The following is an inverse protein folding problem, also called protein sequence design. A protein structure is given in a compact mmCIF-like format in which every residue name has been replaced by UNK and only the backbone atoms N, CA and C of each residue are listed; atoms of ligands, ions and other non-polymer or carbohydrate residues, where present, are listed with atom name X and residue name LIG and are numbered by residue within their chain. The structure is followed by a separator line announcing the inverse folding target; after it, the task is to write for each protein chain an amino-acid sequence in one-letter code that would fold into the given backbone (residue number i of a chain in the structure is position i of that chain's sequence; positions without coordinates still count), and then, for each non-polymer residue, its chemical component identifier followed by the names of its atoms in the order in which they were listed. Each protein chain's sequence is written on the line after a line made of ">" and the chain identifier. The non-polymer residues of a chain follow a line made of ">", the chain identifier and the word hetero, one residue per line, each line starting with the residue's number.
data_IF_731988112972
#
_entry.id   IF_731988112972
#
_cell.length_a   1.000
_cell.length_b   1.000
_cell.length_c   1.000
_cell.angle_alpha   90.00
_cell.angle_beta   90.00
_cell.angle_gamma   90.00
#
_symmetry.space_group_name_H-M   'P 1'
#
loop_
_entity.id
_entity.type
_entity.pdbx_description
1 polymer ?
#
# COMPACT_ATOMS: atom_id res chain seq x y z
N UNK A 1 -19.98 24.67 56.87
CA UNK A 1 -19.17 23.67 56.51
C UNK A 1 -20.40 23.10 55.83
N UNK A 2 -20.21 23.07 54.35
CA UNK A 2 -21.23 22.39 53.96
C UNK A 2 -20.46 21.69 52.42
N UNK A 3 -19.55 20.50 52.62
CA UNK A 3 -19.35 20.19 51.22
C UNK A 3 -19.90 19.83 49.89
N UNK A 4 -19.42 20.16 49.24
CA UNK A 4 -20.03 19.91 47.53
C UNK A 4 -19.35 18.69 47.41
N UNK A 5 -20.38 17.39 47.07
CA UNK A 5 -19.81 16.74 46.27
C UNK A 5 -19.97 16.61 44.95
N UNK A 6 -18.66 16.84 44.23
CA UNK A 6 -18.53 16.95 42.75
C UNK A 6 -18.25 15.26 42.72
N UNK A 7 -19.17 14.50 41.94
CA UNK A 7 -19.56 13.72 41.03
C UNK A 7 -18.38 13.63 40.06
N UNK A 8 -17.07 12.89 40.16
CA UNK A 8 -16.48 12.45 39.01
C UNK A 8 -16.98 11.72 38.40
N UNK A 9 -17.43 11.74 36.73
CA UNK A 9 -17.88 10.36 36.13
C UNK A 9 -15.96 9.62 35.55
N UNK A 10 -16.51 8.56 35.86
CA UNK A 10 -15.60 7.86 35.25
C UNK A 10 -15.33 7.94 33.60
N UNK A 11 -14.72 8.15 32.95
CA UNK A 11 -14.26 7.55 31.55
C UNK A 11 -13.65 6.64 31.55
N UNK A 12 -14.56 5.45 31.87
CA UNK A 12 -13.83 3.80 31.18
C UNK A 12 -12.90 4.50 29.63
N UNK A 13 -11.97 4.17 29.57
CA UNK A 13 -11.11 4.36 28.23
C UNK A 13 -11.32 2.68 27.70
N UNK A 14 -12.17 2.25 26.91
CA UNK A 14 -11.88 1.11 25.78
C UNK A 14 -10.28 0.94 25.88
N UNK A 15 -9.67 0.17 26.75
CA UNK A 15 -8.10 0.30 26.50
C UNK A 15 -7.65 -1.54 26.16
N UNK A 16 -8.89 -1.81 25.02
CA UNK A 16 -8.96 -3.76 24.60
C UNK A 16 -8.02 -3.50 23.51
N UNK A 17 -8.43 -2.78 22.41
CA UNK A 17 -8.25 -3.03 21.26
C UNK A 17 -6.78 -2.06 20.86
N UNK A 18 -5.90 -1.58 21.28
CA UNK A 18 -4.85 -1.48 21.25
C UNK A 18 -3.96 -2.21 21.45
N UNK A 19 -4.32 -2.73 22.95
CA UNK A 19 -3.58 -3.90 23.11
C UNK A 19 -3.32 -5.48 22.66
N UNK A 20 -4.49 -5.57 21.83
CA UNK A 20 -4.16 -6.42 21.18
C UNK A 20 -3.70 -6.85 19.99
N UNK A 21 -3.42 -5.22 19.86
CA UNK A 21 -2.86 -5.29 18.46
C UNK A 21 -1.17 -5.22 18.20
N UNK A 22 -0.60 -4.58 19.75
CA UNK A 22 0.29 -4.27 19.55
C UNK A 22 1.44 -5.98 20.38
N UNK A 23 0.39 -7.10 20.71
CA UNK A 23 0.68 -8.43 21.53
C UNK A 23 0.98 -9.00 19.68
N UNK A 24 0.15 -8.66 18.85
CA UNK A 24 0.25 -10.17 17.29
C UNK A 24 1.24 -9.98 16.39
N UNK A 25 1.78 -8.38 16.78
CA UNK A 25 3.08 -8.19 15.64
C UNK A 25 4.26 -7.37 16.55
N UNK A 26 4.57 -8.14 17.83
CA UNK A 26 5.75 -8.17 18.37
C UNK A 26 6.72 -8.88 18.14
N UNK A 27 8.12 -8.34 17.34
CA UNK A 27 9.38 -8.81 17.42
C UNK A 27 9.40 -10.05 18.10
N UNK A 28 9.20 -9.85 19.56
CA UNK A 28 9.48 -11.12 20.20
C UNK A 28 7.95 -12.37 20.41
N UNK A 29 6.92 -12.31 19.64
CA UNK A 29 6.13 -12.62 19.46
C UNK A 29 6.34 -14.44 18.85
N UNK A 30 5.95 -15.44 19.52
CA UNK A 30 6.65 -16.84 19.19
C UNK A 30 5.89 -17.48 17.51
N UNK A 31 4.73 -16.29 17.52
CA UNK A 31 3.81 -16.52 16.22
C UNK A 31 4.30 -15.94 14.69
N UNK A 32 5.64 -15.16 15.18
CA UNK A 32 6.13 -14.35 13.71
C UNK A 32 6.54 -15.36 12.78
N UNK A 33 5.77 -15.51 11.24
CA UNK A 33 6.32 -16.00 10.03
C UNK A 33 6.85 -15.37 9.38
N UNK A 34 8.02 -14.68 9.27
CA UNK A 34 8.98 -14.17 8.87
C UNK A 34 9.19 -12.46 9.07
N UNK A 35 10.29 -12.47 9.45
CA UNK A 35 10.91 -10.68 9.98
C UNK A 35 11.90 -10.51 8.55
N UNK A 36 11.74 -9.19 8.45
CA UNK A 36 12.10 -8.01 7.17
C UNK A 36 12.77 -6.79 8.03
N UNK A 37 13.58 -7.05 9.21
CA UNK A 37 13.92 -6.16 10.11
C UNK A 37 15.46 -5.89 9.82
N UNK A 38 16.02 -6.16 8.58
CA UNK A 38 17.00 -5.59 8.71
C UNK A 38 18.51 -6.20 9.51
N UNK A 39 18.48 -6.81 10.33
CA UNK A 39 19.67 -7.35 11.69
C UNK A 39 20.48 -7.91 10.61
N UNK A 40 20.15 -8.78 9.57
CA UNK A 40 21.46 -9.04 9.00
C UNK A 40 22.28 -8.00 7.99
N UNK A 41 22.34 -6.99 8.55
CA UNK A 41 22.92 -5.87 7.79
C UNK A 41 22.89 -6.14 5.65
N UNK A 42 23.74 -5.25 5.25
CA UNK A 42 23.34 -5.55 3.44
C UNK A 42 22.89 -6.40 2.80
N UNK A 43 22.95 -7.37 3.84
CA UNK A 43 22.58 -9.50 3.31
C UNK A 43 21.78 -9.32 3.16
N UNK A 44 20.54 -8.85 4.21
CA UNK A 44 19.07 -8.88 4.71
C UNK A 44 18.32 -8.34 3.09
N UNK A 45 18.78 -7.22 1.79
CA UNK A 45 18.26 -7.23 0.98
C UNK A 45 17.35 -8.09 -0.11
N UNK A 46 18.08 -9.07 -0.18
CA UNK A 46 17.71 -10.38 -1.37
C UNK A 46 18.20 -11.52 -0.88
N UNK A 47 17.70 -12.60 -1.31
CA UNK A 47 18.14 -14.24 -1.64
C UNK A 47 18.11 -15.31 -0.85
N UNK A 48 16.71 -14.26 0.24
CA UNK A 48 15.54 -14.88 1.25
C UNK A 48 14.30 -15.16 1.14
N UNK A 49 14.67 -16.26 -0.09
CA UNK A 49 13.19 -16.45 -0.55
C UNK A 49 12.53 -18.13 -0.20
N UNK A 50 13.02 -18.34 0.79
CA UNK A 50 12.37 -19.68 1.62
C UNK A 50 11.33 -18.93 2.72
N UNK A 51 10.14 -19.58 3.10
CA UNK A 51 9.80 -19.88 4.65
C UNK A 51 11.19 -20.22 5.42
N UNK A 52 11.14 -19.51 6.55
CA UNK A 52 12.08 -20.01 7.89
C UNK A 52 13.39 -19.14 7.45
N UNK A 53 13.90 -18.60 6.62
CA UNK A 53 14.44 -17.45 6.13
C UNK A 53 14.24 -16.00 6.28
N UNK A 54 14.62 -15.31 7.54
CA UNK A 54 14.01 -14.17 8.01
C UNK A 54 14.89 -13.41 6.78
N UNK A 55 14.38 -11.92 6.54
CA UNK A 55 15.01 -10.87 5.24
C UNK A 55 14.67 -11.30 4.12
N UNK A 56 14.60 -10.57 3.32
CA UNK A 56 13.80 -9.97 1.65
C UNK A 56 14.23 -10.81 0.50
N UNK A 57 13.44 -11.53 -0.15
CA UNK A 57 13.51 -12.54 -1.19
C UNK A 57 14.10 -11.30 -2.59
N UNK A 58 13.35 -10.26 -2.94
CA UNK A 58 13.62 -9.83 -4.24
C UNK A 58 13.65 -8.35 -3.54
N UNK A 59 14.53 -7.53 -4.80
CA UNK A 59 14.76 -6.10 -4.96
C UNK A 59 14.88 -5.92 -6.34
N UNK A 60 13.73 -4.32 -6.54
CA UNK A 60 14.00 -3.90 -7.87
C UNK A 60 14.31 -2.98 -7.19
N UNK A 61 15.33 -2.22 -7.93
CA UNK A 61 16.35 -1.40 -8.47
C UNK A 61 16.83 -1.52 -9.41
N UNK A 62 17.20 -0.31 -10.13
CA UNK A 62 18.45 -0.01 -11.66
C UNK A 62 19.66 0.50 -10.88
N UNK A 63 19.85 1.12 -9.68
CA UNK A 63 21.57 2.23 -8.59
C UNK A 63 21.32 0.84 -7.20
N UNK A 64 22.47 0.69 -7.14
CA UNK A 64 23.00 -0.04 -6.43
C UNK A 64 23.03 0.89 -4.45
N UNK A 65 22.76 2.30 -4.67
CA UNK A 65 22.37 3.00 -4.19
C UNK A 65 21.05 3.63 -3.72
N UNK A 66 20.49 2.52 -4.45
CA UNK A 66 18.95 3.39 -3.77
C UNK A 66 18.22 2.61 -2.55
N UNK A 67 18.83 1.85 -2.13
CA UNK A 67 18.64 1.24 -1.17
C UNK A 67 19.98 0.68 -0.45
N UNK A 68 19.68 0.98 1.15
CA UNK A 68 21.23 0.85 1.91
C UNK A 68 20.65 0.87 2.84
N UNK A 69 21.18 -0.21 3.72
CA UNK A 69 21.20 -0.32 4.89
C UNK A 69 22.11 0.43 5.91
N UNK A 70 21.15 0.97 6.91
CA UNK A 70 21.79 2.34 7.60
C UNK A 70 21.82 2.07 9.26
N UNK A 71 22.76 2.74 10.08
CA UNK A 71 22.72 2.39 11.45
C UNK A 71 22.42 3.67 12.10
N UNK A 72 21.73 4.88 11.39
CA UNK A 72 20.98 6.08 11.79
C UNK A 72 20.23 6.57 10.47
N UNK A 73 19.01 6.60 10.62
CA UNK A 73 18.36 6.91 11.49
C UNK A 73 17.76 4.98 11.96
N UNK A 74 17.58 4.29 12.90
CA UNK A 74 17.04 3.13 13.50
C UNK A 74 15.82 3.38 14.52
N UNK A 75 14.91 2.72 14.27
CA UNK A 75 13.86 2.52 15.65
C UNK A 75 14.06 0.88 16.20
N UNK A 76 14.29 0.24 15.98
CA UNK A 76 14.45 -1.26 16.32
C UNK A 76 15.88 -1.92 16.20
N UNK A 77 15.94 -2.43 16.92
CA UNK A 77 17.74 -3.32 16.85
C UNK A 77 18.91 -2.24 16.54
N UNK A 78 19.81 -2.52 15.16
CA UNK A 78 20.48 -2.29 14.50
C UNK A 78 20.59 -1.54 13.53
N UNK A 79 19.75 -1.78 12.83
CA UNK A 79 19.95 -1.37 11.59
C UNK A 79 18.57 -1.32 11.03
N UNK A 80 18.27 -0.25 10.03
CA UNK A 80 16.75 0.30 8.93
C UNK A 80 17.62 0.17 7.79
N UNK A 81 16.49 -0.04 6.94
CA UNK A 81 16.65 0.52 5.40
C UNK A 81 16.58 1.57 5.06
N UNK A 82 17.33 2.42 4.26
CA UNK A 82 17.10 3.90 3.51
C UNK A 82 17.06 3.29 2.29
N UNK A 83 15.64 4.04 1.31
CA UNK A 83 15.03 4.02 0.46
C UNK A 83 15.08 5.28 -0.40
N UNK A 84 15.72 5.42 -1.54
CA UNK A 84 15.81 6.83 -2.36
C UNK A 84 15.55 6.15 -3.85
N UNK A 85 14.31 7.29 -4.45
CA UNK A 85 14.27 6.95 -5.83
C UNK A 85 14.40 8.35 -6.71
N UNK A 86 15.00 8.53 -7.28
CA UNK A 86 15.27 9.81 -8.71
C UNK A 86 14.73 9.60 -9.67
N UNK A 87 14.86 10.60 -10.36
CA UNK A 87 14.41 10.74 -11.80
C UNK A 87 15.25 9.67 -12.73
N UNK A 88 14.32 8.98 -13.19
CA UNK A 88 15.12 7.64 -14.17
C UNK A 88 15.29 6.55 -13.62
N UNK A 89 14.93 6.08 -12.15
CA UNK A 89 15.29 5.05 -11.71
C UNK A 89 13.96 4.01 -12.46
N UNK A 90 13.74 3.87 -13.43
CA UNK A 90 12.74 2.79 -14.14
C UNK A 90 13.08 1.63 -14.19
N UNK A 91 12.40 0.87 -13.26
CA UNK A 91 13.03 -0.86 -13.35
C UNK A 91 12.65 -0.95 -14.18
N UNK A 92 13.16 -1.97 -15.46
CA UNK A 92 12.93 -2.98 -16.21
C UNK A 92 12.18 -1.91 -17.33
N UNK A 93 10.72 -2.65 -17.69
CA UNK A 93 9.62 -1.77 -18.29
C UNK A 93 8.51 -1.46 -18.15
N UNK A 94 8.92 -1.09 -16.60
CA UNK A 94 7.62 -1.10 -15.56
C UNK A 94 7.61 1.08 -15.81
N UNK A 95 6.33 1.29 -16.08
CA UNK A 95 5.92 2.96 -16.15
C UNK A 95 6.03 3.84 -15.09
N UNK A 96 7.53 3.59 -14.25
CA UNK A 96 6.91 4.19 -12.91
C UNK A 96 8.42 4.22 -12.24
N UNK A 97 8.68 4.55 -11.08
CA UNK A 97 10.33 4.41 -10.94
C UNK A 97 10.17 4.02 -9.01
N UNK A 98 11.21 3.23 -9.22
CA UNK A 98 10.67 2.61 -7.62
C UNK A 98 12.67 2.19 -7.01
N UNK A 99 12.26 1.81 -5.68
CA UNK A 99 12.77 0.95 -5.20
C UNK A 99 12.45 0.05 -4.21
N UNK A 100 11.74 -1.22 -4.24
CA UNK A 100 11.26 -1.97 -3.50
C UNK A 100 11.81 -3.08 -3.28
N UNK A 101 11.13 -3.44 -1.81
CA UNK A 101 11.91 -4.99 -1.85
C UNK A 101 10.49 -5.94 -1.61
N UNK A 102 10.98 -6.72 -2.08
CA UNK A 102 9.49 -8.30 -1.82
C UNK A 102 9.90 -9.66 -0.87
N UNK A 103 8.88 -9.84 -0.31
CA UNK A 103 9.09 -11.14 0.54
C UNK A 103 9.01 -12.36 -0.14
N UNK A 104 9.26 -13.60 0.42
CA UNK A 104 9.46 -14.93 -0.25
C UNK A 104 7.75 -14.76 -1.23
N UNK A 105 7.62 -15.49 -1.89
CA UNK A 105 6.08 -15.98 -2.31
C UNK A 105 5.54 -16.77 -1.67
N UNK A 106 5.73 -17.13 -0.86
CA UNK A 106 5.16 -17.83 0.02
C UNK A 106 4.01 -17.34 1.37
N UNK A 107 4.78 -15.74 1.16
CA UNK A 107 3.81 -15.01 1.89
C UNK A 107 2.80 -14.34 1.43
N UNK A 108 2.70 -14.67 0.12
CA UNK A 108 1.59 -14.36 -0.59
C UNK A 108 0.31 -14.77 -0.18
N UNK A 109 -0.90 -13.65 -0.67
CA UNK A 109 -2.27 -14.03 0.25
C UNK A 109 -3.37 -14.50 -0.89
N UNK A 110 -3.80 -15.61 -0.38
CA UNK A 110 -5.04 -16.18 -1.10
C UNK A 110 -6.47 -15.21 -0.42
N UNK A 111 -7.40 -15.60 -1.96
CA UNK A 111 -8.79 -15.30 -1.33
C UNK A 111 -9.14 -15.86 0.47
N UNK A 112 -9.80 -15.32 1.18
CA UNK A 112 -10.14 -15.21 2.55
C UNK A 112 -8.78 -15.79 3.35
N UNK A 113 -7.62 -15.26 3.03
CA UNK A 113 -6.69 -14.89 3.81
C UNK A 113 -6.84 -14.38 4.94
N UNK A 114 -5.73 -14.20 6.41
CA UNK A 114 -6.15 -13.21 7.46
C UNK A 114 -4.84 -13.08 8.01
N UNK A 115 -4.61 -12.42 8.12
CA UNK A 115 -3.03 -11.45 8.16
C UNK A 115 -2.94 -10.33 9.22
N UNK A 116 -1.77 -10.38 10.60
CA UNK A 116 -1.13 -9.38 11.06
C UNK A 116 0.12 -8.26 10.04
N UNK A 117 0.24 -7.64 10.02
CA UNK A 117 1.47 -6.95 9.32
C UNK A 117 1.88 -6.10 10.79
N UNK A 118 2.96 -5.86 11.00
CA UNK A 118 3.61 -4.76 11.72
C UNK A 118 4.80 -4.11 10.69
N UNK A 119 5.15 -2.75 10.51
CA UNK A 119 6.23 -2.12 10.04
C UNK A 119 6.37 -0.56 10.43
N UNK A 120 7.71 -0.41 10.17
CA UNK A 120 7.91 1.27 10.91
C UNK A 120 8.45 1.93 9.68
N UNK A 121 7.98 3.30 9.20
CA UNK A 121 8.45 4.28 8.67
C UNK A 121 9.13 5.10 8.97
N UNK A 122 9.75 5.78 8.36
CA UNK A 122 10.13 7.13 8.71
C UNK A 122 10.45 8.03 7.24
N UNK A 123 9.54 9.22 7.37
CA UNK A 123 9.62 10.46 6.54
C UNK A 123 10.66 11.15 6.76
N UNK A 124 11.39 11.82 6.38
CA UNK A 124 12.79 12.90 6.68
C UNK A 124 11.68 14.15 6.89
N UNK A 125 12.53 14.95 7.70
CA UNK A 125 11.97 16.39 8.01
C UNK A 125 11.90 16.86 6.79
N UNK A 126 12.66 17.30 5.57
CA UNK A 126 12.58 17.45 4.50
C UNK A 126 11.99 17.05 3.48
N UNK A 127 11.27 15.75 3.65
CA UNK A 127 9.89 15.30 2.63
C UNK A 127 8.90 15.83 2.39
N UNK A 128 9.27 16.01 0.95
CA UNK A 128 7.97 16.19 0.22
C UNK A 128 6.43 15.40 -0.17
N UNK A 129 5.12 15.45 0.16
CA UNK A 129 4.32 14.24 0.13
C UNK A 129 3.61 14.22 -0.75
N UNK A 130 3.39 15.69 -1.82
CA UNK A 130 3.44 15.61 -3.38
C UNK A 130 3.89 16.55 -4.08
N UNK A 131 3.80 16.74 -4.89
CA UNK A 131 4.15 17.25 -6.19
C UNK A 131 3.25 17.51 -7.64
N UNK A 132 3.87 18.78 -8.21
CA UNK A 132 3.20 19.44 -9.47
C UNK A 132 2.29 18.06 -10.23
N UNK A 133 1.00 17.86 -10.67
CA UNK A 133 0.97 16.89 -11.42
C UNK A 133 1.30 17.07 -12.89
N UNK A 134 2.27 16.48 -13.90
CA UNK A 134 2.87 16.43 -14.95
C UNK A 134 1.95 16.83 -15.91
N UNK A 135 0.94 16.67 -16.19
CA UNK A 135 -0.12 16.72 -17.12
C UNK A 135 -0.75 17.67 -16.83
N UNK A 136 -1.04 18.81 -15.90
CA UNK A 136 -1.77 19.60 -15.39
C UNK A 136 -1.08 20.62 -14.66
N UNK A 137 -0.06 20.79 -15.18
CA UNK A 137 0.95 22.11 -14.80
C UNK A 137 0.46 23.38 -14.59
N UNK A 138 -0.70 23.89 -15.60
CA UNK A 138 -1.44 24.71 -15.57
C UNK A 138 -2.44 25.19 -14.70
N UNK A 139 -2.72 24.25 -13.72
CA UNK A 139 -3.64 23.79 -12.59
C UNK A 139 -2.85 23.59 -11.21
N UNK A 140 -2.49 24.96 -10.45
CA UNK A 140 -1.84 24.68 -9.67
C UNK A 140 -2.16 23.77 -8.30
N UNK A 141 -3.36 23.78 -8.21
CA UNK A 141 -4.36 22.78 -6.95
C UNK A 141 -3.72 20.90 -7.51
N UNK A 142 -3.79 20.80 -8.95
CA UNK A 142 -3.66 19.51 -9.43
C UNK A 142 -2.37 19.30 -9.02
N UNK A 143 -2.12 18.03 -8.05
CA UNK A 143 -0.84 17.45 -7.42
C UNK A 143 -0.53 16.29 -7.48
N UNK A 144 0.28 15.45 -8.12
CA UNK A 144 0.22 14.06 -7.96
C UNK A 144 0.87 13.73 -6.51
N UNK A 145 1.03 12.55 -5.91
CA UNK A 145 1.15 12.08 -4.67
C UNK A 145 3.12 11.84 -4.77
N UNK A 146 3.59 12.12 -3.91
CA UNK A 146 5.12 11.64 -3.96
C UNK A 146 5.59 10.21 -3.55
N UNK A 147 4.68 8.84 -3.74
CA UNK A 147 4.45 7.90 -3.76
C UNK A 147 4.41 6.97 -2.86
N UNK A 148 4.58 5.80 -2.58
CA UNK A 148 3.96 4.91 -1.90
C UNK A 148 5.23 4.23 -0.90
N UNK A 149 4.74 3.71 -0.17
CA UNK A 149 5.93 3.21 0.98
C UNK A 149 5.44 2.02 1.30
N UNK A 150 4.30 1.73 1.53
CA UNK A 150 3.63 0.00 1.14
C UNK A 150 2.51 0.11 0.11
N UNK A 151 2.99 -1.14 -0.60
CA UNK A 151 1.47 -1.71 -1.49
C UNK A 151 1.42 -3.20 -1.43
N UNK A 152 0.27 -3.62 -1.46
CA UNK A 152 -0.31 -5.11 -1.45
C UNK A 152 -0.70 -5.12 -3.33
N UNK A 153 0.66 -5.95 -4.27
CA UNK A 153 0.08 -5.51 -5.47
C UNK A 153 -0.67 -7.19 -5.99
N UNK A 154 -0.75 -6.99 -6.76
CA UNK A 154 -1.62 -8.59 -7.21
C UNK A 154 -0.57 -9.30 -8.06
N UNK A 155 -0.73 -10.92 -7.98
CA UNK A 155 0.43 -11.94 -8.81
C UNK A 155 0.08 -11.63 -10.41
N UNK A 156 -0.66 -10.97 -10.76
CA UNK A 156 -1.38 -11.25 -12.30
C UNK A 156 -1.99 -12.60 -12.85
N UNK A 157 -2.11 -13.55 -11.72
CA UNK A 157 -2.28 -15.18 -12.38
C UNK A 157 -1.58 -15.35 -13.07
N UNK A 158 -0.11 -15.51 -13.45
CA UNK A 158 1.20 -16.09 -14.42
C UNK A 158 1.05 -15.07 -15.07
N UNK A 159 0.63 -13.64 -15.75
CA UNK A 159 0.64 -12.86 -16.74
C UNK A 159 1.08 -12.21 -16.69
N UNK A 160 1.66 -10.88 -17.34
CA UNK A 160 2.30 -9.93 -16.87
C UNK A 160 2.11 -8.96 -16.25
N UNK A 161 2.63 -8.64 -15.18
CA UNK A 161 1.81 -7.60 -13.78
C UNK A 161 1.65 -6.45 -14.67
N UNK A 162 0.71 -6.26 -15.14
CA UNK A 162 -0.15 -4.66 -15.89
C UNK A 162 -0.90 -4.70 -14.51
N UNK A 163 -1.37 -3.14 -14.42
CA UNK A 163 -2.10 -2.79 -13.59
C UNK A 163 -1.53 -1.85 -12.26
N UNK A 164 -2.71 -1.02 -11.23
CA UNK A 164 -2.05 -0.69 -10.24
C UNK A 164 -2.70 -1.42 -9.25
N UNK A 165 -1.85 -1.72 -7.96
CA UNK A 165 -1.89 -2.75 -6.74
C UNK A 165 -3.21 -1.96 -6.11
N UNK A 166 -3.86 -3.08 -5.78
CA UNK A 166 -5.34 -3.01 -5.25
C UNK A 166 -5.30 -2.08 -3.61
N UNK A 167 -4.06 -1.79 -3.42
CA UNK A 167 -4.18 -1.31 -2.08
C UNK A 167 -2.53 -0.75 -1.80
N UNK A 168 -2.80 0.96 -1.30
CA UNK A 168 -1.42 1.29 -1.56
C UNK A 168 -1.43 2.38 0.28
N UNK A 169 -0.42 2.32 0.86
CA UNK A 169 -0.17 3.36 1.58
C UNK A 169 1.34 4.37 1.60
N UNK A 170 0.82 5.48 2.13
CA UNK A 170 1.73 6.96 1.02
C UNK A 170 1.71 7.51 2.43
N UNK A 171 2.96 8.58 2.36
CA UNK A 171 2.68 9.82 2.97
C UNK A 171 2.58 10.80 1.99
N UNK A 172 1.59 11.42 2.51
CA UNK A 172 0.99 13.05 2.04
C UNK A 172 1.67 14.27 2.24
N UNK A 173 1.45 15.25 1.55
CA UNK A 173 1.56 16.62 2.47
C UNK A 173 1.33 17.01 3.93
N UNK A 174 0.16 16.55 4.40
CA UNK A 174 -0.53 16.36 6.02
C UNK A 174 -0.50 15.33 6.18
N UNK A 175 -1.06 14.30 5.70
CA UNK A 175 -1.69 12.92 6.34
C UNK A 175 -0.53 11.56 5.87
N UNK A 176 -0.53 10.68 6.42
CA UNK A 176 -0.28 9.21 6.21
C UNK A 176 -1.81 8.78 5.26
N UNK A 177 -1.84 8.35 4.41
CA UNK A 177 -2.84 8.21 3.29
C UNK A 177 -3.00 6.51 2.66
N UNK A 178 -4.42 5.84 3.23
CA UNK A 178 -4.18 4.60 2.04
C UNK A 178 -5.16 4.87 1.21
N UNK A 179 -4.70 4.39 -0.33
CA UNK A 179 -5.81 4.22 -1.21
C UNK A 179 -6.17 2.83 -1.56
N UNK A 180 -7.50 2.57 -1.55
CA UNK A 180 -7.67 1.33 -2.05
C UNK A 180 -7.98 1.66 -3.84
N UNK A 181 -7.81 0.86 -4.69
CA UNK A 181 -7.86 0.95 -6.17
C UNK A 181 -9.11 0.18 -6.55
N UNK A 182 -9.81 0.75 -7.63
CA UNK A 182 -10.83 0.08 -8.00
C UNK A 182 -9.73 -0.25 -9.61
N UNK A 183 -9.92 -2.05 -9.81
CA UNK A 183 -8.90 -2.43 -11.13
C UNK A 183 -9.65 -2.41 -12.40
N UNK A 184 -10.40 -1.56 -12.39
CA UNK A 184 -11.14 -1.07 -13.96
C UNK A 184 -10.33 -0.19 -14.19
N UNK A 185 -10.51 0.90 -12.82
CA UNK A 185 -10.03 2.38 -13.82
C UNK A 185 -8.57 2.72 -13.37
N UNK A 186 -8.03 1.54 -12.49
CA UNK A 186 -6.53 1.71 -11.77
C UNK A 186 -6.26 2.82 -11.31
N UNK A 187 -7.59 3.59 -10.77
CA UNK A 187 -8.04 5.44 -9.60
C UNK A 187 -8.43 4.55 -8.49
N UNK A 188 -8.02 5.42 -7.38
CA UNK A 188 -8.16 5.04 -5.90
C UNK A 188 -9.73 5.65 -6.07
N UNK A 189 -10.19 4.63 -5.70
CA UNK A 189 -12.23 4.68 -5.17
C UNK A 189 -11.91 5.33 -3.96
N UNK A 190 -11.30 5.07 -2.93
CA UNK A 190 -11.44 5.68 -1.57
C UNK A 190 -10.05 5.68 -1.34
N UNK A 191 -9.53 6.73 -1.07
CA UNK A 191 -8.44 7.79 -0.14
C UNK A 191 -8.95 7.67 1.13
N UNK A 192 -8.36 7.72 2.18
CA UNK A 192 -8.62 7.37 3.60
C UNK A 192 -7.34 8.55 4.26
N UNK A 193 -7.59 9.69 5.05
CA UNK A 193 -6.61 9.98 5.50
C UNK A 193 -6.53 9.06 6.91
N UNK A 194 -5.69 8.52 7.62
CA UNK A 194 -5.31 7.88 8.65
C UNK A 194 -5.26 8.78 9.68
N UNK A 195 -3.91 9.08 9.63
CA UNK A 195 -3.10 10.13 11.02
C UNK A 195 -2.46 11.28 10.02
N UNK A 196 -1.78 12.34 11.02
CA UNK A 196 -1.26 13.22 10.53
C UNK A 196 0.08 12.54 10.18
N UNK A 197 0.83 13.13 9.34
CA UNK A 197 2.32 12.77 9.21
C UNK A 197 3.17 13.60 9.78
N UNK A 198 3.86 12.74 10.91
CA UNK A 198 5.02 13.26 11.18
C UNK A 198 5.78 12.92 10.64
N UNK A 199 6.84 14.09 9.99
CA UNK A 199 8.24 14.34 9.31
C UNK A 199 9.15 14.00 10.33
N UNK A 200 10.26 13.28 10.29
CA UNK A 200 11.43 12.94 11.51
C UNK A 200 11.06 12.20 12.53
N UNK A 201 9.59 11.70 12.58
CA UNK A 201 9.69 10.55 13.30
C UNK A 201 9.08 8.50 13.09
N UNK A 202 9.47 7.95 13.44
CA UNK A 202 9.00 6.54 13.07
C UNK A 202 7.71 6.26 13.56
N UNK A 203 6.94 5.96 12.61
CA UNK A 203 5.64 5.98 12.56
C UNK A 203 5.62 4.70 12.85
N UNK A 204 4.85 3.54 13.80
CA UNK A 204 4.92 2.10 14.00
C UNK A 204 3.46 2.03 13.38
N UNK A 205 3.01 1.17 12.42
CA UNK A 205 1.94 0.50 11.98
C UNK A 205 1.78 -0.57 12.20
N UNK A 206 0.79 -1.12 12.89
CA UNK A 206 -0.23 -2.65 12.71
C UNK A 206 -1.43 -2.59 11.84
N UNK A 207 -1.55 -3.61 10.84
CA UNK A 207 -2.27 -3.63 10.22
C UNK A 207 -3.33 -5.41 10.20
N UNK A 208 -4.39 -5.25 10.60
CA UNK A 208 -5.01 -6.69 10.37
C UNK A 208 -6.06 -6.59 9.02
N UNK A 209 -5.43 -7.46 7.92
CA UNK A 209 -6.39 -7.61 7.07
C UNK A 209 -7.21 -8.72 6.72
N UNK A 210 -8.30 -9.26 6.66
CA UNK A 210 -9.24 -10.00 5.90
C UNK A 210 -8.72 -9.80 4.17
N UNK A 211 -8.30 -11.01 3.55
CA UNK A 211 -8.17 -10.40 2.12
C UNK A 211 -8.93 -11.34 1.03
N UNK A 212 -9.95 -10.13 0.74
CA UNK A 212 -10.95 -10.67 -0.11
C UNK A 212 -11.49 -9.75 -1.32
N UNK A 213 -11.73 -10.40 -2.12
CA UNK A 213 -12.52 -9.25 -3.63
C UNK A 213 -13.78 -9.48 -3.84
N UNK A 214 -14.52 -10.05 -2.84
CA UNK A 214 -15.63 -9.42 -1.97
C UNK A 214 -15.61 -8.32 -0.91
N UNK A 215 -16.35 -7.51 -1.36
CA UNK A 215 -16.11 -6.29 -0.13
C UNK A 215 -17.36 -6.43 1.16
N UNK A 216 -18.31 -7.52 1.36
CA UNK A 216 -18.57 -7.93 2.41
C UNK A 216 -18.40 -9.23 3.23
N UNK A 217 -17.24 -9.52 2.81
CA UNK A 217 -15.84 -10.72 3.32
C UNK A 217 -14.56 -9.69 3.76
N UNK A 218 -14.09 -8.51 2.71
CA UNK A 218 -12.84 -8.60 2.95
C UNK A 218 -12.83 -7.19 4.12
N UNK A 219 -11.77 -6.78 4.78
CA UNK A 219 -11.49 -5.80 5.71
C UNK A 219 -10.63 -5.67 6.10
N UNK A 220 -10.10 -4.78 6.49
CA UNK A 220 -8.99 -3.99 7.00
C UNK A 220 -9.21 -3.32 8.41
N UNK A 221 -8.45 -3.17 9.50
CA UNK A 221 -8.10 -2.66 10.78
C UNK A 221 -6.58 -2.11 10.67
N UNK A 222 -6.69 -0.85 11.17
CA UNK A 222 -5.29 0.00 11.64
C UNK A 222 -5.29 0.63 12.37
N UNK A 223 -3.84 0.59 13.01
CA UNK A 223 -3.15 1.40 14.36
C UNK A 223 -2.15 1.80 13.47
N UNK A 224 -1.92 2.99 14.20
CA UNK A 224 -0.53 4.09 13.66
C UNK A 224 -0.06 4.43 14.81
N UNK A 225 0.87 4.31 15.54
CA UNK A 225 1.89 4.72 16.61
C UNK A 225 0.54 4.51 17.93
N UNK A 226 0.22 3.03 18.10
CA UNK A 226 -1.00 2.43 19.13
C UNK A 226 -2.53 3.45 19.02
N UNK A 227 -2.32 4.18 18.32
CA UNK A 227 -3.93 4.67 17.85
C UNK A 227 -4.62 4.15 16.89
N UNK A 228 -6.18 3.92 17.02
CA UNK A 228 -6.32 3.01 16.40
C UNK A 228 -7.08 3.94 15.32
N UNK A 229 -6.36 3.86 13.93
CA UNK A 229 -6.56 5.18 12.74
C UNK A 229 -7.70 4.99 12.20
N UNK A 230 -7.94 2.93 11.91
CA UNK A 230 -8.96 2.51 11.14
C UNK A 230 -9.43 1.07 11.80
N UNK A 231 -10.97 1.70 12.47
CA UNK A 231 -11.91 0.99 12.82
C UNK A 231 -12.19 -0.14 12.02
N UNK A 232 -12.46 -1.11 11.90
CA UNK A 232 -12.74 -2.55 11.50
C UNK A 232 -13.70 -2.25 9.84
N UNK A 233 -12.82 -1.71 8.92
CA UNK A 233 -13.43 -1.05 7.66
C UNK A 233 -13.87 -2.08 6.69
N UNK A 234 -14.86 -2.15 6.31
CA UNK A 234 -15.26 -2.80 5.15
C UNK A 234 -14.90 -3.23 3.74
N UNK A 235 -14.75 -4.08 2.49
CA UNK A 235 -14.70 -3.78 1.50
C UNK A 235 -13.51 -4.51 0.93
N UNK A 236 -13.26 -4.67 -0.33
CA UNK A 236 -12.78 -5.32 -1.03
C UNK A 236 -11.20 -4.57 -1.03
N UNK A 237 -10.09 -5.76 -0.73
CA UNK A 237 -9.25 -5.50 -0.67
C UNK A 237 -7.99 -6.57 -1.81
N UNK A 238 -7.97 -6.91 -2.21
CA UNK A 238 -7.21 -8.06 -3.42
C UNK A 238 -8.43 -7.21 -4.55
N UNK A 239 -7.70 -8.37 -5.82
CA UNK A 239 -8.35 -8.55 -7.02
C UNK A 239 -8.95 -9.68 -6.96
N UNK A 240 -9.69 -10.10 -8.05
CA UNK A 240 -10.61 -11.49 -7.66
C UNK A 240 -9.65 -12.38 -8.59
N UNK A 241 -9.53 -13.51 -8.30
CA UNK A 241 -8.79 -14.50 -8.87
C UNK A 241 -7.36 -14.18 -9.15
N UNK A 242 -6.58 -13.30 -7.68
CA UNK A 242 -5.42 -13.06 -7.69
C UNK A 242 -4.93 -13.50 -6.76
N UNK A 243 -3.61 -13.54 -6.63
CA UNK A 243 -3.45 -13.62 -4.97
C UNK A 243 -2.75 -12.25 -4.76
N UNK A 244 -2.47 -11.37 -3.70
CA UNK A 244 -2.14 -10.12 -3.37
C UNK A 244 -0.55 -10.89 -2.37
N UNK A 245 0.19 -9.90 -2.36
CA UNK A 245 1.55 -9.54 -2.06
C UNK A 245 1.79 -8.32 -1.57
N UNK A 246 2.91 -7.81 -0.55
CA UNK A 246 3.19 -6.89 0.07
C UNK A 246 4.70 -6.68 -0.74
N UNK A 247 4.66 -5.18 -1.10
CA UNK A 247 5.90 -4.63 -1.35
C UNK A 247 6.14 -3.59 -0.45
N UNK A 248 7.36 -3.76 -0.19
CA UNK A 248 7.69 -1.99 0.83
C UNK A 248 8.86 -1.66 0.00
N UNK A 249 9.00 -0.23 0.34
CA UNK A 249 10.26 1.01 -0.29
C UNK A 249 9.34 1.87 -1.16
N UNK A 250 10.15 2.60 -1.89
CA UNK A 250 9.57 3.56 -2.29
C UNK A 250 9.17 3.38 -4.07
N UNK A 251 7.85 3.57 -4.07
CA UNK A 251 7.18 3.32 -5.13
C UNK A 251 6.63 5.22 -6.26
N UNK A 252 6.93 5.61 -7.01
CA UNK A 252 6.32 6.65 -7.37
C UNK A 252 6.43 6.73 -9.04
N UNK A 253 5.24 8.24 -9.59
CA UNK A 253 5.27 8.90 -11.18
C UNK A 253 6.22 9.00 -11.69
N UNK A 254 6.51 8.63 -13.21
CA UNK A 254 8.11 8.44 -13.82
C UNK A 254 8.40 9.90 -13.70
N UNK A 255 7.62 10.80 -13.67
CA UNK A 255 7.82 12.50 -14.16
C UNK A 255 8.00 13.27 -12.96
N UNK A 256 8.31 12.81 -11.59
CA UNK A 256 8.91 13.08 -10.44
C UNK A 256 10.13 13.41 -10.55
N UNK A 257 10.69 14.65 -10.89
CA UNK A 257 12.03 15.36 -11.03
C UNK A 257 12.51 15.24 -12.50
N UNK A 258 11.48 15.20 -13.28
CA UNK A 258 12.45 15.21 -14.44
C UNK A 258 13.10 16.68 -15.07
N UNK A 259 14.15 16.91 -15.13
CA UNK A 259 14.40 18.04 -15.34
C UNK A 259 14.20 19.16 -16.68
N UNK A 260 13.51 18.09 -17.40
CA UNK A 260 12.76 18.96 -18.59
C UNK A 260 11.44 19.49 -18.51
N UNK A 261 10.65 18.86 -17.27
CA UNK A 261 9.57 19.56 -17.27
C UNK A 261 9.40 20.80 -16.53
N UNK A 262 8.22 21.66 -17.63
CA UNK A 262 8.22 23.07 -17.53
C UNK A 262 7.00 23.27 -17.33
N UNK A 263 6.33 24.21 -16.44
CA UNK A 263 5.43 25.03 -16.02
C UNK A 263 5.25 25.62 -17.55
N UNK A 264 3.41 26.06 -17.80
CA UNK A 264 2.83 26.95 -19.20
C UNK A 264 4.05 27.95 -19.13
N UNK A 265 4.57 29.18 -18.29
CA UNK A 265 5.47 30.08 -18.28
C UNK A 265 6.81 29.85 -19.20
N UNK A 266 7.30 28.66 -19.21
CA UNK A 266 8.48 28.49 -19.57
C UNK A 266 9.32 27.89 -18.40
N UNK A 267 8.64 27.76 -17.61
CA UNK A 267 9.79 27.96 -15.89
C UNK A 267 10.10 26.83 -15.79
N UNK A 268 10.86 25.91 -15.12
CA UNK A 268 11.48 24.49 -14.45
C UNK A 268 10.27 24.35 -13.63
N UNK A 269 9.98 22.66 -13.69
CA UNK A 269 9.16 22.65 -12.37
C UNK A 269 10.15 22.07 -11.04
N UNK A 270 11.25 21.01 -11.76
CA UNK A 270 12.43 20.70 -11.09
C UNK A 270 13.74 21.44 -11.34
N UNK A 271 14.40 21.67 -10.21
CA UNK A 271 15.97 22.01 -10.69
C UNK A 271 16.66 20.79 -11.56
N UNK A 272 18.24 21.32 -11.65
CA UNK A 272 18.97 20.35 -12.36
C UNK A 272 18.57 18.71 -12.13
N UNK A 273 18.82 19.23 -10.52
CA UNK A 273 19.41 17.85 -9.24
C UNK A 273 18.37 17.02 -9.39
N UNK A 274 16.93 17.60 -10.23
CA UNK A 274 15.70 16.48 -9.69
C UNK A 274 14.98 16.98 -8.43
N UNK A 275 13.97 16.20 -8.04
CA UNK A 275 13.70 15.98 -7.05
C UNK A 275 13.57 14.49 -6.34
N UNK A 276 14.69 13.76 -5.27
CA UNK A 276 14.40 12.76 -5.05
C UNK A 276 13.29 12.31 -3.94
N UNK A 277 12.76 11.12 -3.84
CA UNK A 277 12.34 10.67 -3.04
C UNK A 277 13.06 9.85 -1.81
N UNK A 278 12.95 9.86 -0.72
CA UNK A 278 14.04 9.53 0.82
C UNK A 278 12.76 8.84 1.91
N UNK A 279 12.89 7.37 1.86
CA UNK A 279 12.02 7.04 3.13
C UNK A 279 12.40 6.21 3.90
N UNK A 280 12.58 5.90 5.08
CA UNK A 280 13.18 5.14 5.56
C UNK A 280 12.47 3.92 6.29
N UNK A 281 12.69 2.79 6.62
CA UNK A 281 11.55 1.57 6.69
C UNK A 281 12.65 0.42 7.78
N UNK A 282 11.82 0.03 8.64
CA UNK A 282 12.46 -0.76 9.60
C UNK A 282 11.36 -1.63 10.22
N UNK A 283 11.80 -2.82 11.09
CA UNK A 283 10.79 -3.57 11.74
C UNK A 283 9.65 -4.56 11.34
N UNK A 284 9.49 -4.86 9.93
CA UNK A 284 8.73 -5.50 9.07
C UNK A 284 8.50 -7.02 9.62
N UNK A 285 7.03 -7.46 10.27
CA UNK A 285 6.68 -8.29 10.76
C UNK A 285 5.09 -8.73 10.21
N UNK A 286 5.19 -9.60 9.62
CA UNK A 286 4.00 -10.84 9.37
C UNK A 286 3.63 -11.57 10.18
N UNK A 287 2.66 -11.49 11.05
CA UNK A 287 2.55 -12.22 11.72
C UNK A 287 0.79 -12.97 11.52
N UNK A 288 0.79 -14.38 11.84
CA UNK A 288 -0.93 -15.10 11.45
C UNK A 288 -1.85 -14.25 12.26
N UNK A 289 -3.05 -14.47 11.83
CA UNK A 289 -4.23 -13.81 12.93
C UNK A 289 -4.74 -15.15 13.61
N UNK A 290 -4.86 -14.37 14.82
CA UNK A 290 -4.91 -15.45 16.07
C UNK A 290 -6.31 -16.43 15.82
N UNK A 291 -5.84 -17.54 15.67
CA UNK A 291 -6.96 -18.69 15.89
C UNK A 291 -8.37 -18.34 17.05
N UNK A 292 -9.14 -18.16 16.74
CA UNK A 292 -10.14 -18.00 18.18
C UNK A 292 -9.60 -19.48 19.00
N UNK A 293 -9.60 -19.16 19.94
CA UNK A 293 -9.08 -19.52 21.17
C UNK A 293 -10.34 -20.37 21.09
N UNK A 294 -10.82 -22.20 21.18
CA UNK A 294 -11.88 -22.51 21.35
C UNK A 294 -11.56 -22.81 23.04
N UNK A 295 -11.15 -21.80 23.64
CA UNK A 295 -11.61 -21.91 25.47
C UNK A 295 -12.94 -22.15 25.27
N UNK A 296 -13.32 -23.92 25.43
CA UNK A 296 -14.77 -23.75 26.12
C UNK A 296 -14.71 -23.37 27.45
N UNK A 297 -15.41 -22.58 27.78
CA UNK A 297 -15.94 -22.11 29.35
C UNK A 297 -15.64 -23.21 30.13
N UNK A 298 -14.73 -23.31 31.00
CA UNK A 298 -14.67 -24.31 32.35
C UNK A 298 -16.27 -24.63 32.80
N UNK A 299 -15.74 -26.45 32.37
CA UNK A 299 -17.28 -27.33 32.58
C UNK A 299 -17.90 -26.82 33.60
N UNK A 300 -19.15 -26.11 33.33
CA UNK A 300 -19.71 -26.30 34.49
C UNK A 300 -20.46 -27.18 34.69
N UNK A 301 -20.31 -28.45 35.50
CA UNK A 301 -21.30 -29.98 35.54
C UNK A 301 -22.93 -29.60 35.67
N UNK A 302 -23.88 -29.63 34.62
CA UNK A 302 -25.03 -29.37 35.09
C UNK A 302 -26.17 -30.59 33.69
N UNK A 303 -26.06 -31.84 34.76
CA UNK A 303 -26.75 -33.01 34.04
C UNK A 303 -27.95 -31.96 33.54
N UNK A 304 -28.64 -32.86 32.27
CA UNK A 304 -29.56 -32.42 31.13
C UNK A 304 -30.72 -32.88 31.68
N UNK A 305 -31.82 -32.28 31.68
CA UNK A 305 -33.18 -32.95 31.84
C UNK A 305 -33.45 -32.81 30.28
N UNK A 306 -34.17 -33.72 30.08
CA UNK A 306 -34.58 -34.12 28.62
C UNK A 306 -35.92 -33.31 28.66
N UNK A 307 -36.61 -32.70 27.37
CA UNK A 307 -37.74 -32.39 27.09
C UNK A 307 -37.66 -32.18 25.64
N UNK A 308 -38.57 -33.65 25.13
CA UNK A 308 -38.88 -33.29 23.38
C UNK A 308 -40.39 -32.41 23.66
N UNK A 309 -40.48 -32.00 22.34
CA UNK A 309 -41.17 -31.55 21.72
C UNK A 309 -41.31 -29.89 20.40
N UNK A 310 -41.70 -29.92 19.12
CA UNK A 310 -41.19 -29.76 18.24
C UNK A 310 -41.48 -28.37 17.45
N UNK A 311 -40.95 -27.33 16.66
CA UNK A 311 -41.00 -26.37 16.23
C UNK A 311 -41.94 -26.15 15.20
N UNK A 312 -42.28 -24.62 14.97
CA UNK A 312 -43.22 -24.38 13.71
C UNK A 312 -42.63 -23.51 12.77
N UNK A 313 -42.40 -23.79 11.66
CA UNK A 313 -41.69 -23.08 10.54
C UNK A 313 -43.06 -22.16 9.64
N UNK A 314 -42.01 -21.24 9.66
CA UNK A 314 -42.55 -20.08 8.29
C UNK A 314 -42.07 -18.82 8.19
N UNK A 315 -42.18 -17.91 7.09
CA UNK A 315 -41.83 -18.01 6.38
C UNK A 315 -40.79 -16.11 5.46
N UNK A 316 -40.05 -16.52 5.05
CA UNK A 316 -39.28 -15.46 4.55
C UNK A 316 -40.05 -14.35 3.71
N UNK A 317 -39.52 -13.39 3.72
CA UNK A 317 -40.01 -11.82 3.10
C UNK A 317 -38.45 -11.63 2.55
N UNK A 318 -38.26 -10.96 1.25
CA UNK A 318 -37.21 -10.23 0.67
C UNK A 318 -38.16 -9.03 0.35
N UNK A 319 -37.57 -7.93 0.31
CA UNK A 319 -37.85 -6.62 -0.09
C UNK A 319 -36.91 -5.92 -0.62
N UNK A 320 -36.81 -5.09 -1.48
CA UNK A 320 -35.97 -4.35 -2.55
C UNK A 320 -35.75 -3.10 -1.80
N UNK A 321 -34.22 -2.43 -1.74
CA UNK A 321 -33.99 -0.82 -1.62
C UNK A 321 -33.29 -0.96 -3.26
N UNK A 322 -33.79 0.43 -3.80
CA UNK A 322 -34.06 1.25 -4.39
C UNK A 322 -33.01 2.66 -4.49
N UNK A 323 -31.93 2.57 -4.93
CA UNK A 323 -31.68 4.30 -5.69
C UNK A 323 -31.16 5.32 -4.63
N UNK A 324 -29.87 5.72 -5.21
CA UNK A 324 -29.36 7.33 -5.40
C UNK A 324 -27.99 7.10 -4.73
N UNK A 325 -27.06 7.40 -5.34
CA UNK A 325 -27.06 8.57 -6.75
C UNK A 325 -26.37 9.79 -5.94
N UNK A 326 -25.02 10.04 -5.91
CA UNK A 326 -24.13 11.71 -5.52
C UNK A 326 -23.07 10.93 -5.94
N UNK A 327 -22.48 11.90 -7.17
CA UNK A 327 -21.02 11.92 -7.87
C UNK A 327 -20.16 13.04 -7.14
N UNK A 328 -19.05 12.87 -7.11
CA UNK A 328 -17.81 13.37 -6.85
C UNK A 328 -16.43 13.11 -7.55
N UNK A 329 -15.58 13.86 -7.70
CA UNK A 329 -14.48 14.05 -8.81
C UNK A 329 -13.25 13.17 -8.59
N UNK A 330 -13.31 12.66 -10.09
CA UNK A 330 -11.57 11.54 -9.90
C UNK A 330 -10.65 12.27 -9.24
N UNK A 331 -9.83 11.23 -8.49
CA UNK A 331 -8.41 11.59 -7.78
C UNK A 331 -7.67 10.51 -8.66
N UNK A 332 -6.61 10.81 -8.94
CA UNK A 332 -5.57 10.16 -9.69
C UNK A 332 -5.06 8.84 -8.77
N UNK A 333 -5.23 7.77 -9.43
CA UNK A 333 -4.36 6.69 -9.52
C UNK A 333 -3.20 6.77 -10.45
N UNK A 334 -1.95 5.99 -9.43
CA UNK A 334 -0.39 6.54 -9.80
C UNK A 334 -0.16 5.40 -11.37
N UNK A 335 -1.61 5.06 -12.10
CA UNK A 335 -0.95 4.66 -13.37
C UNK A 335 -1.28 5.27 -14.47
N UNK A 336 -0.33 5.89 -15.01
CA UNK A 336 -0.84 6.58 -16.69
C UNK A 336 -1.00 5.20 -17.45
N UNK A 337 -2.14 5.09 -17.85
CA UNK A 337 -2.88 4.30 -18.97
C UNK A 337 -2.79 5.79 -20.00
N UNK A 338 -1.39 6.15 -20.49
CA UNK A 338 -1.50 6.65 -21.85
C UNK A 338 -2.45 6.04 -23.29
N UNK A 339 -3.14 7.16 -23.26
CA UNK A 339 -3.76 6.64 -24.85
C UNK A 339 -2.81 5.79 -25.91
N UNK A 340 -3.14 4.65 -26.40
CA UNK A 340 -1.70 3.96 -27.38
C UNK A 340 -2.83 4.94 -28.45
N UNK A 341 -2.19 5.67 -29.37
CA UNK A 341 -1.96 6.84 -30.69
C UNK A 341 -2.10 5.35 -31.59
N UNK A 342 -3.61 5.08 -32.16
CA UNK A 342 -3.38 4.47 -33.13
C UNK A 342 -3.11 5.04 -34.52
N UNK A 343 -1.47 4.22 -34.95
CA UNK A 343 -0.81 4.50 -35.60
C UNK A 343 -1.33 4.18 -37.13
N UNK A 344 -1.91 4.53 -37.81
CA UNK A 344 -2.81 4.55 -39.20
C UNK A 344 -1.31 4.21 -40.46
N UNK A 345 -1.35 3.03 -40.76
CA UNK A 345 -0.82 2.01 -41.67
C UNK A 345 -1.14 3.04 -42.75
N UNK A 346 -0.58 3.72 -44.17
CA UNK A 346 -0.78 4.20 -45.19
C UNK A 346 -0.01 3.19 -46.12
N UNK A 347 -0.36 2.53 -47.17
CA UNK A 347 0.11 1.11 -48.13
C UNK A 347 0.39 2.06 -49.31
N UNK A 348 1.99 2.53 -49.22
CA UNK A 348 2.32 2.91 -50.46
C UNK A 348 2.73 1.65 -51.47
N UNK A 349 1.85 1.52 -52.35
CA UNK A 349 2.10 1.87 -53.65
C UNK A 349 2.34 1.77 -55.09
N UNK A 350 3.36 1.62 -55.31
CA UNK A 350 4.01 2.31 -56.31
C UNK A 350 3.37 2.62 -57.91
N UNK A 351 4.19 3.48 -58.52
CA UNK A 351 4.16 3.96 -59.77
C UNK A 351 5.55 4.15 -60.27
N UNK A 352 6.25 2.69 -61.35
CA UNK A 352 7.03 2.95 -62.32
C UNK A 352 6.78 4.06 -63.18
N UNK A 353 8.24 4.80 -63.66
CA UNK A 353 8.61 4.75 -64.74
C UNK A 353 8.94 6.09 -65.16
N UNK A 354 10.38 6.14 -66.05
CA UNK A 354 11.13 6.65 -66.57
C UNK A 354 10.65 8.44 -67.12
N UNK A 355 12.08 8.94 -67.22
CA UNK A 355 12.98 9.39 -67.94
C UNK A 355 14.33 9.95 -67.63
N UNK A 356 15.13 9.03 -68.84
CA UNK A 356 16.40 9.71 -68.91
C UNK A 356 17.57 10.96 -68.95
N UNK A 357 18.45 10.98 -68.39
CA UNK A 357 19.47 11.90 -68.67
C UNK A 357 19.27 12.92 -70.02
N UNK A 358 20.38 13.91 -69.83
CA UNK A 358 21.11 14.66 -70.03
C UNK A 358 21.87 16.23 -69.20
N UNK A 359 22.96 16.04 -68.75
CA UNK A 359 23.85 17.39 -69.17
C UNK A 359 24.08 18.35 -69.77
N UNK A 360 24.42 19.74 -68.67
CA UNK A 360 24.56 20.71 -69.16
C UNK A 360 24.34 21.91 -69.76
N UNK A 361 24.30 23.16 -69.39
CA UNK A 361 25.09 23.73 -69.30
C UNK A 361 24.50 24.96 -67.88
#
# INVERSE_FOLDING_TARGET
>A
MKLSQIAAAAVVFLAGSASEAGQFANADSPDVLWRGDFEDGATSLSGHCVVGQNQWCGEQIVRSQQIQVVTDPVVEGRYAARFEVKYGDVYRTYSDERSILSPPTQMWEDEGNERWYRWQVLWPQDYVGSYPKWDELGTPASRSPAGSIVEWHHSASGGVESGSAPLYIRGGDKFIEMCLVDQKTSACRETINLTELLRGHWHDFVMHAKWSSDPSIGYLEMWIDGVNVLPKHMGSNKYPNMQNYMLIGLYRNLHIGDPNLLYPDGTHVYGTDGAPGVAYVDGVIPAPAPQPTTQAPPGGDTTPPTTTTPAPTAPAQTTPATTAGIGFPQGGGCSSTGFQSMWLALPLLGLFALRRRRLAA
#
